data_IF_294592190507
#
_entry.id   IF_294592190507
#
_cell.length_a   1.000
_cell.length_b   1.000
_cell.length_c   1.000
_cell.angle_alpha   90.00
_cell.angle_beta   90.00
_cell.angle_gamma   90.00
#
_symmetry.space_group_name_H-M   'P 1'
#
loop_
_entity.id
_entity.type
_entity.pdbx_description
1 polymer ?
#
# COMPACT_ATOMS: atom_id res chain seq x y z
N UNK A 1 8.25 21.50 19.75
CA UNK A 1 7.30 20.10 19.40
C UNK A 1 6.92 21.10 18.48
N UNK A 2 7.10 22.30 17.65
CA UNK A 2 6.13 22.76 16.68
C UNK A 2 6.68 23.08 15.07
N UNK A 3 7.70 21.99 14.97
CA UNK A 3 8.42 22.35 13.63
C UNK A 3 8.03 20.79 12.65
N UNK A 4 7.37 20.06 12.87
CA UNK A 4 6.90 18.92 11.91
C UNK A 4 5.87 19.09 11.10
N UNK A 5 4.89 19.60 12.10
CA UNK A 5 3.82 20.38 11.26
C UNK A 5 3.76 21.46 10.18
N UNK A 6 4.92 21.74 10.21
CA UNK A 6 4.77 23.42 9.46
C UNK A 6 5.64 22.87 8.04
N UNK A 7 6.30 21.63 8.26
CA UNK A 7 7.16 21.06 6.98
C UNK A 7 6.29 19.96 6.23
N UNK A 8 5.22 19.11 6.83
CA UNK A 8 4.19 18.37 6.29
C UNK A 8 3.13 19.55 5.67
N UNK A 9 3.18 20.35 5.77
CA UNK A 9 2.39 21.31 4.69
C UNK A 9 3.04 22.24 3.41
N UNK A 10 4.20 22.27 3.52
CA UNK A 10 5.11 22.28 2.16
C UNK A 10 5.19 21.26 1.40
N UNK A 11 4.73 19.90 1.66
CA UNK A 11 4.96 18.80 0.48
C UNK A 11 3.13 18.53 -0.58
N UNK A 12 3.73 19.88 -1.56
CA UNK A 12 2.53 19.52 -2.40
C UNK A 12 2.50 18.34 -3.29
N UNK A 13 3.61 17.55 -2.80
CA UNK A 13 3.33 15.91 -3.92
C UNK A 13 2.00 15.62 -3.07
N UNK A 14 1.57 15.70 -1.97
CA UNK A 14 0.38 14.63 -1.52
C UNK A 14 -0.89 15.66 -2.12
N UNK A 15 -0.79 16.94 -2.54
CA UNK A 15 -2.29 17.35 -2.94
C UNK A 15 -2.81 16.77 -3.87
N UNK A 16 -4.15 15.88 -3.73
CA UNK A 16 -4.81 15.00 -4.42
C UNK A 16 -4.68 15.81 -5.97
N UNK A 17 -5.06 16.80 -5.79
CA UNK A 17 -5.48 18.04 -7.20
C UNK A 17 -4.08 18.38 -8.11
N UNK A 18 -3.15 17.86 -7.74
CA UNK A 18 -1.35 18.22 -7.84
C UNK A 18 -1.04 16.64 -9.36
N UNK A 19 -1.78 15.47 -9.21
CA UNK A 19 -1.61 14.21 -9.69
C UNK A 19 -2.70 14.59 -11.41
N UNK A 20 -1.86 14.67 -12.34
CA UNK A 20 -2.53 13.62 -13.57
C UNK A 20 -3.53 12.84 -13.59
N UNK A 21 -4.74 12.46 -14.21
CA UNK A 21 -5.41 11.31 -13.79
C UNK A 21 -4.92 10.15 -14.85
N UNK A 22 -3.83 10.37 -15.17
CA UNK A 22 -3.51 9.42 -16.02
C UNK A 22 -2.28 8.96 -15.48
N UNK A 23 -1.35 9.14 -14.27
CA UNK A 23 -0.43 8.78 -13.42
C UNK A 23 -1.16 8.14 -12.74
N UNK A 24 -2.52 8.50 -11.78
CA UNK A 24 -3.34 7.95 -10.95
C UNK A 24 -3.49 6.47 -11.68
N UNK A 25 -4.04 6.70 -13.00
CA UNK A 25 -4.64 5.58 -14.07
C UNK A 25 -3.28 4.52 -13.97
N UNK A 26 -2.02 4.87 -14.42
CA UNK A 26 -1.08 4.03 -14.81
C UNK A 26 -0.29 3.40 -13.16
N UNK A 27 -0.14 4.31 -12.23
CA UNK A 27 -0.32 3.74 -11.00
C UNK A 27 -1.44 2.37 -10.56
N UNK A 28 -2.69 2.44 -10.56
CA UNK A 28 -3.38 1.62 -10.32
C UNK A 28 -3.16 0.12 -11.53
N UNK A 29 -3.23 0.40 -12.52
CA UNK A 29 -2.66 -0.71 -13.33
C UNK A 29 -1.63 -1.61 -13.16
N UNK A 30 -0.54 -0.72 -12.28
CA UNK A 30 0.78 -1.16 -11.84
C UNK A 30 0.74 -1.75 -10.66
N UNK A 31 0.00 -1.42 -9.60
CA UNK A 31 -0.19 -2.56 -8.35
C UNK A 31 -1.46 -3.12 -9.18
N UNK A 32 -2.30 -3.20 -9.27
CA UNK A 32 -3.29 -3.90 -9.95
C UNK A 32 -2.39 -5.88 -10.64
N UNK A 33 -1.21 -4.98 -11.77
CA UNK A 33 -0.39 -6.20 -12.03
C UNK A 33 0.24 -6.75 -11.04
N UNK A 34 0.40 -5.86 -10.57
CA UNK A 34 1.31 -6.55 -9.38
C UNK A 34 0.80 -7.73 -8.23
N UNK A 35 -0.74 -7.56 -7.70
CA UNK A 35 -1.51 -7.99 -7.27
C UNK A 35 -1.88 -9.22 -7.94
N UNK A 36 -2.26 -9.15 -9.24
CA UNK A 36 -2.91 -9.99 -9.90
C UNK A 36 -4.24 -10.71 -9.17
N UNK A 37 -4.91 -10.11 -8.73
CA UNK A 37 -6.16 -10.13 -7.84
C UNK A 37 -7.23 -9.31 -8.57
N UNK A 38 -8.26 -9.95 -8.61
CA UNK A 38 -9.62 -9.52 -9.42
C UNK A 38 -10.23 -8.53 -8.48
N UNK A 39 -10.46 -9.13 -7.52
CA UNK A 39 -11.16 -8.41 -6.28
C UNK A 39 -10.50 -7.42 -5.72
N UNK A 40 -9.48 -7.56 -6.01
CA UNK A 40 -8.02 -6.21 -4.89
C UNK A 40 -7.86 -5.02 -6.32
N UNK A 41 -8.19 -5.65 -7.30
CA UNK A 41 -8.44 -4.52 -8.85
C UNK A 41 -9.84 -3.87 -9.00
N UNK A 42 -10.83 -4.12 -8.62
CA UNK A 42 -11.95 -4.23 -8.25
C UNK A 42 -11.99 -2.35 -7.51
N UNK A 43 -11.14 -2.99 -6.22
CA UNK A 43 -11.44 -2.06 -5.17
C UNK A 43 -10.22 -0.60 -5.61
N UNK A 44 -8.85 -1.14 -6.11
CA UNK A 44 -7.84 -0.43 -6.35
C UNK A 44 -8.31 0.59 -7.41
N UNK A 45 -9.22 0.59 -8.25
CA UNK A 45 -10.00 1.43 -9.37
C UNK A 45 -10.33 2.55 -8.59
N UNK A 46 -11.07 2.32 -7.59
CA UNK A 46 -11.81 3.19 -6.22
C UNK A 46 -11.03 4.41 -5.55
N UNK A 47 -9.43 3.64 -5.52
CA UNK A 47 -8.64 4.63 -4.82
C UNK A 47 -8.33 5.76 -4.95
N UNK A 48 -8.08 6.59 -3.89
CA UNK A 48 -7.38 7.88 -3.95
C UNK A 48 -6.12 7.94 -4.30
N UNK A 49 -5.42 8.45 -4.79
CA UNK A 49 -3.64 8.86 -5.06
C UNK A 49 -3.07 8.20 -3.86
N UNK A 50 -3.71 9.14 -2.82
CA UNK A 50 -2.63 8.77 -1.86
C UNK A 50 -2.94 7.36 -0.78
N UNK A 51 -4.00 6.58 -1.16
CA UNK A 51 -4.65 5.16 -1.01
C UNK A 51 -3.59 4.55 -1.62
N UNK A 52 -3.78 4.57 -2.98
CA UNK A 52 -2.99 4.26 -3.94
C UNK A 52 -1.13 3.76 -3.94
N UNK A 53 -0.68 5.32 -3.35
CA UNK A 53 0.29 5.37 -3.04
C UNK A 53 0.99 4.63 -1.29
N UNK A 54 -0.07 4.50 -0.49
CA UNK A 54 -0.08 3.91 0.61
C UNK A 54 -0.03 2.44 0.41
N UNK A 55 -0.97 1.67 -0.41
CA UNK A 55 -0.89 0.35 -0.83
C UNK A 55 0.71 0.05 -1.58
N UNK A 56 0.87 0.88 -2.68
CA UNK A 56 2.29 0.35 -3.01
C UNK A 56 3.80 0.82 -2.36
N UNK A 57 3.66 1.63 -1.28
CA UNK A 57 4.28 1.48 -0.23
C UNK A 57 4.33 0.39 0.87
N UNK A 58 3.63 0.27 1.51
CA UNK A 58 3.75 -1.24 1.83
C UNK A 58 3.85 -2.39 0.93
N UNK A 59 3.41 -2.81 -0.17
CA UNK A 59 3.72 -4.18 -1.08
C UNK A 59 5.36 -3.95 -1.16
N UNK A 60 6.12 -2.50 -1.81
CA UNK A 60 7.39 -2.73 -1.74
C UNK A 60 8.12 -2.76 -0.51
N UNK A 61 8.11 -2.06 0.43
CA UNK A 61 8.34 -2.62 1.52
C UNK A 61 8.32 -3.39 2.30
N UNK A 62 7.49 -4.50 2.34
CA UNK A 62 7.27 -5.86 3.00
C UNK A 62 7.68 -6.76 2.05
N UNK A 63 8.31 -6.28 0.48
CA UNK A 63 8.67 -7.27 -0.05
C UNK A 63 10.42 -7.06 0.09
N UNK A 64 10.51 -5.90 0.33
CA UNK A 64 11.82 -5.72 0.10
C UNK A 64 12.48 -6.33 1.86
N UNK A 65 11.73 -6.05 2.35
CA UNK A 65 11.79 -7.05 4.06
C UNK A 65 11.56 -7.90 3.90
N UNK A 66 11.42 -9.02 3.31
CA UNK A 66 10.88 -10.08 3.45
C UNK A 66 12.12 -10.99 2.51
N UNK A 67 12.32 -10.55 1.83
CA UNK A 67 13.72 -10.90 0.29
C UNK A 67 14.63 -10.41 0.91
N UNK A 68 15.24 -9.61 1.69
CA UNK A 68 16.47 -9.21 2.40
C UNK A 68 17.22 -9.11 3.82
N UNK A 69 15.73 -9.75 4.53
CA UNK A 69 16.12 -9.91 5.78
C UNK A 69 17.01 -10.78 6.03
N UNK A 70 17.86 -11.09 7.23
CA UNK A 70 18.11 -12.48 7.43
C UNK A 70 17.40 -12.61 8.50
N UNK A 71 16.44 -11.67 9.45
CA UNK A 71 15.65 -12.36 10.61
C UNK A 71 14.25 -13.12 9.93
N UNK A 72 14.33 -14.06 10.74
CA UNK A 72 13.15 -15.09 10.17
C UNK A 72 11.56 -14.20 10.74
N UNK A 73 11.58 -13.19 11.49
CA UNK A 73 10.89 -12.25 12.31
C UNK A 73 9.81 -11.15 11.17
N UNK A 74 11.27 -10.98 9.70
CA UNK A 74 10.46 -10.36 9.20
C UNK A 74 9.30 -10.13 8.62
N UNK A 75 8.94 -11.14 8.53
CA UNK A 75 7.64 -11.43 7.92
C UNK A 75 6.29 -11.04 8.74
N UNK A 76 6.53 -10.50 10.03
CA UNK A 76 5.56 -10.58 11.00
C UNK A 76 5.31 -8.76 10.51
N UNK A 77 6.55 -7.97 10.22
CA UNK A 77 5.24 -6.77 9.97
C UNK A 77 4.49 -6.27 8.89
N UNK A 78 3.86 -7.27 8.09
CA UNK A 78 3.03 -7.10 7.31
C UNK A 78 1.40 -7.60 8.27
N UNK A 79 1.53 -8.52 9.48
CA UNK A 79 0.51 -7.99 10.38
C UNK A 79 0.26 -7.23 11.65
N UNK A 80 0.99 -6.46 11.03
CA UNK A 80 0.49 -5.11 12.11
C UNK A 80 -0.34 -4.40 11.09
N UNK A 81 0.02 -4.55 9.76
CA UNK A 81 -1.67 -3.53 8.94
C UNK A 81 -2.80 -4.31 8.71
N UNK A 82 -2.48 -5.66 8.88
CA UNK A 82 -4.12 -6.80 8.71
C UNK A 82 -5.13 -6.45 10.36
N UNK A 83 -4.23 -5.98 11.43
CA UNK A 83 -4.37 -5.86 12.89
C UNK A 83 -4.74 -4.79 13.07
N UNK A 84 -4.64 -3.62 11.67
CA UNK A 84 -5.11 -2.17 11.77
C UNK A 84 -6.36 -2.00 11.95
N UNK A 85 -7.26 -1.88 13.08
CA UNK A 85 -8.84 -1.34 12.82
C UNK A 85 -8.94 -0.40 11.67
N UNK A 86 -8.43 0.34 11.79
CA UNK A 86 -8.70 1.78 11.12
C UNK A 86 -8.52 0.97 8.92
N UNK A 87 -7.82 0.59 8.83
CA UNK A 87 -8.21 -0.42 8.17
C UNK A 87 -9.41 -1.61 7.56
N UNK A 88 -9.82 -2.33 8.46
CA UNK A 88 -10.48 -3.02 8.72
C UNK A 88 -11.67 -2.69 8.47
N UNK A 89 -11.89 -1.30 9.21
CA UNK A 89 -13.14 -0.17 9.43
C UNK A 89 -13.41 0.18 8.10
N UNK A 90 -12.53 0.37 7.11
CA UNK A 90 -12.12 1.12 5.87
C UNK A 90 -13.17 0.77 4.96
N UNK A 91 -14.22 1.76 4.54
CA UNK A 91 -15.40 1.18 3.85
C UNK A 91 -15.24 1.15 2.24
N UNK A 92 -14.00 1.53 1.67
CA UNK A 92 -13.64 1.35 0.58
C UNK A 92 -12.93 0.13 0.39
N UNK A 93 -12.69 -0.57 1.51
CA UNK A 93 -12.11 -2.13 1.50
C UNK A 93 -10.25 -2.00 0.93
N UNK A 94 -9.58 -1.10 1.74
CA UNK A 94 -8.39 -1.01 1.53
C UNK A 94 -7.18 -2.49 2.44
N UNK A 95 -8.48 -2.85 3.30
CA UNK A 95 -7.76 -3.93 4.00
C UNK A 95 -8.07 -4.93 3.09
N UNK A 96 -8.92 -5.51 2.37
CA UNK A 96 -8.89 -6.67 1.43
C UNK A 96 -7.52 -6.41 0.25
N UNK A 97 -7.37 -5.27 0.04
CA UNK A 97 -6.00 -4.79 -0.80
C UNK A 97 -4.61 -5.29 0.09
N UNK A 98 -4.74 -5.02 1.06
CA UNK A 98 -3.78 -5.41 2.11
C UNK A 98 -3.53 -6.72 2.56
N UNK A 99 -4.70 -7.26 2.48
CA UNK A 99 -5.12 -8.90 2.63
C UNK A 99 -4.16 -9.79 1.31
N UNK A 100 -4.72 -9.20 -0.25
CA UNK A 100 -4.10 -9.45 -1.43
C UNK A 100 -2.40 -8.90 -1.35
N UNK A 101 -1.87 -8.06 -0.86
CA UNK A 101 -0.40 -7.78 -0.81
C UNK A 101 0.43 -8.95 -0.02
N UNK A 102 -0.11 -9.62 1.38
CA UNK A 102 0.48 -10.13 2.47
C UNK A 102 0.06 -11.47 1.31
N UNK A 103 -0.56 -12.08 0.78
CA UNK A 103 -0.16 -13.43 0.10
C UNK A 103 0.71 -13.32 -1.17
N UNK A 104 1.21 -12.08 -2.02
CA UNK A 104 1.73 -11.97 -2.44
C UNK A 104 2.94 -11.85 -1.93
N UNK A 105 3.52 -11.19 -0.79
CA UNK A 105 4.57 -10.90 -0.34
C UNK A 105 5.36 -12.55 0.60
N UNK A 106 4.11 -12.89 1.18
CA UNK A 106 4.59 -14.45 1.59
C UNK A 106 4.55 -15.24 0.58
N UNK A 107 3.90 -15.53 -1.00
CA UNK A 107 4.81 -16.23 -1.94
C UNK A 107 6.28 -15.84 -2.04
N UNK A 108 6.86 -13.99 -1.78
CA UNK A 108 8.41 -14.17 -2.29
C UNK A 108 9.31 -14.46 -1.14
N UNK A 109 7.84 -14.58 0.38
CA UNK A 109 9.14 -15.15 1.28
C UNK A 109 9.44 -16.63 1.40
N UNK A 110 8.68 -17.24 0.93
CA UNK A 110 8.66 -18.64 0.54
C UNK A 110 9.49 -19.10 -0.89
N UNK A 111 9.65 -18.47 -1.39
CA UNK A 111 10.29 -18.91 -2.73
C UNK A 111 11.72 -19.06 -2.21
#
# INVERSE_FOLDING_TARGET
KEHISKELLYNTALRNDAVAPSELTDLRNSISSFLDNPEATTIINRLNFAQCTYLLSVFKLETLRVTHSNDPEAVYGIFEYLEDKFLFLDKLGMWHCIAAVTEKTFDKYMD
#
